data_IF_155185990477
#
_entry.id   IF_155185990477
#
_cell.length_a   1.000
_cell.length_b   1.000
_cell.length_c   1.000
_cell.angle_alpha   90.00
_cell.angle_beta   90.00
_cell.angle_gamma   90.00
#
_symmetry.space_group_name_H-M   'P 1'
#
loop_
_entity.id
_entity.type
_entity.pdbx_description
1 polymer ?
#
# COMPACT_ATOMS: atom_id res chain seq x y z
N UNK A 1 -12.97 24.27 23.09
CA UNK A 1 -13.02 22.57 23.27
C UNK A 1 -13.74 22.43 22.30
N UNK A 2 -13.08 21.95 21.02
CA UNK A 2 -13.55 21.22 19.66
C UNK A 2 -13.37 20.43 19.19
N UNK A 3 -14.33 19.50 19.12
CA UNK A 3 -14.68 18.10 18.83
C UNK A 3 -13.94 17.89 17.10
N UNK A 4 -13.37 16.74 17.41
CA UNK A 4 -12.91 16.44 16.21
C UNK A 4 -13.73 15.85 15.14
N UNK A 5 -14.24 16.11 13.74
CA UNK A 5 -14.75 16.11 12.54
C UNK A 5 -14.97 14.47 13.12
N UNK A 6 -16.52 13.91 12.77
CA UNK A 6 -16.94 12.82 13.13
C UNK A 6 -17.12 12.23 11.82
N UNK A 7 -16.12 11.32 11.06
CA UNK A 7 -16.24 11.44 9.73
C UNK A 7 -17.61 9.93 9.25
N UNK A 8 -18.47 10.21 8.37
CA UNK A 8 -19.13 9.06 7.70
C UNK A 8 -17.95 8.49 6.83
N UNK A 9 -18.64 6.93 7.01
CA UNK A 9 -17.45 6.04 6.03
C UNK A 9 -18.22 5.97 4.74
N UNK A 10 -18.05 6.84 3.83
CA UNK A 10 -18.60 6.90 2.25
C UNK A 10 -17.54 6.48 1.39
N UNK A 11 -16.80 5.64 1.35
CA UNK A 11 -15.74 4.75 0.33
C UNK A 11 -16.68 4.83 -0.90
N UNK A 12 -16.43 5.26 -2.42
CA UNK A 12 -17.15 5.02 -3.47
C UNK A 12 -16.48 2.94 -3.35
N UNK A 13 -17.64 2.37 -3.72
CA UNK A 13 -17.15 1.39 -3.88
C UNK A 13 -15.99 1.31 -5.63
N UNK A 14 -14.72 1.06 -5.11
CA UNK A 14 -13.73 1.19 -6.31
C UNK A 14 -13.83 -0.53 -6.66
N UNK A 15 -14.72 -0.96 -8.36
CA UNK A 15 -15.16 -1.48 -8.69
C UNK A 15 -13.83 -1.75 -9.54
N UNK A 16 -12.81 -2.53 -8.74
CA UNK A 16 -11.64 -3.15 -9.30
C UNK A 16 -12.12 -4.42 -10.17
N UNK A 17 -12.28 -3.93 -11.64
CA UNK A 17 -12.18 -4.89 -12.67
C UNK A 17 -11.45 -6.07 -12.71
N UNK A 18 -11.62 -7.43 -11.85
CA UNK A 18 -10.94 -8.35 -11.91
C UNK A 18 -10.23 -9.18 -13.29
N UNK A 19 -8.97 -8.73 -13.53
CA UNK A 19 -8.29 -9.39 -14.59
C UNK A 19 -8.95 -10.97 -14.49
N UNK A 20 -9.73 -11.11 -15.95
CA UNK A 20 -9.67 -12.90 -15.92
C UNK A 20 -8.35 -14.01 -15.68
N UNK A 21 -8.52 -14.47 -14.90
CA UNK A 21 -7.56 -15.19 -13.94
C UNK A 21 -6.69 -16.19 -15.65
N UNK A 22 -5.69 -15.32 -16.17
CA UNK A 22 -5.24 -16.57 -17.16
C UNK A 22 -5.07 -17.78 -16.41
N UNK A 23 -5.69 -19.50 -16.87
CA UNK A 23 -5.71 -20.25 -16.27
C UNK A 23 -4.10 -21.11 -16.72
N UNK A 24 -3.32 -21.14 -16.22
CA UNK A 24 -1.98 -21.96 -16.58
C UNK A 24 -2.36 -23.29 -16.21
N UNK A 25 -2.81 -24.08 -17.31
CA UNK A 25 -2.91 -25.58 -16.75
C UNK A 25 -1.65 -26.35 -16.17
N UNK A 26 -2.20 -27.13 -15.08
CA UNK A 26 -0.90 -28.17 -15.08
C UNK A 26 0.53 -27.93 -13.99
N UNK A 27 1.30 -29.11 -14.08
CA UNK A 27 2.40 -29.18 -13.52
C UNK A 27 3.55 -28.48 -13.85
N UNK A 28 3.32 -27.68 -15.36
CA UNK A 28 4.25 -26.86 -15.77
C UNK A 28 3.86 -25.19 -14.83
N UNK A 29 2.58 -25.00 -14.43
CA UNK A 29 2.15 -23.78 -13.20
C UNK A 29 2.82 -24.13 -12.01
N UNK A 30 3.09 -25.02 -11.48
CA UNK A 30 3.63 -25.70 -10.52
C UNK A 30 4.76 -25.04 -10.35
N UNK A 31 5.74 -25.84 -11.33
CA UNK A 31 7.02 -26.06 -11.33
C UNK A 31 7.52 -24.78 -11.74
N UNK A 32 6.57 -23.20 -11.92
CA UNK A 32 6.62 -22.23 -12.20
C UNK A 32 6.68 -21.21 -11.30
N UNK A 33 5.25 -21.77 -10.08
CA UNK A 33 5.31 -21.08 -8.80
C UNK A 33 6.30 -21.33 -7.85
N UNK A 34 6.89 -22.53 -7.67
CA UNK A 34 7.66 -23.21 -6.71
C UNK A 34 9.25 -22.43 -6.94
N UNK A 35 9.84 -22.40 -8.33
CA UNK A 35 10.73 -21.68 -9.17
C UNK A 35 10.48 -19.79 -8.33
N UNK A 36 9.36 -19.53 -8.54
CA UNK A 36 8.99 -18.21 -7.82
C UNK A 36 8.98 -17.95 -6.45
N UNK A 37 8.66 -18.92 -5.89
CA UNK A 37 8.52 -19.59 -4.43
C UNK A 37 9.60 -19.66 -3.71
N UNK A 38 10.77 -20.18 -4.13
CA UNK A 38 12.08 -20.02 -4.13
C UNK A 38 12.82 -18.73 -3.94
N UNK A 39 12.65 -18.26 -5.30
CA UNK A 39 13.54 -17.02 -5.29
C UNK A 39 12.59 -15.74 -3.93
N UNK A 40 11.39 -15.53 -4.11
CA UNK A 40 10.60 -14.81 -3.20
C UNK A 40 11.19 -15.30 -1.66
N UNK A 41 11.49 -16.49 -1.41
CA UNK A 41 12.21 -17.37 -0.11
C UNK A 41 13.44 -16.63 -0.15
N UNK A 42 14.33 -16.68 -0.78
CA UNK A 42 15.98 -16.63 -1.20
C UNK A 42 15.88 -15.03 -0.92
N UNK A 43 14.86 -14.68 -1.12
CA UNK A 43 14.80 -12.60 -1.16
C UNK A 43 14.71 -11.98 0.37
N UNK A 44 13.45 -12.87 1.12
CA UNK A 44 12.60 -12.87 2.35
C UNK A 44 14.28 -13.41 3.25
N UNK A 45 15.03 -14.06 3.13
CA UNK A 45 15.78 -14.62 3.96
C UNK A 45 17.21 -13.62 3.95
N UNK A 46 17.19 -12.92 2.86
CA UNK A 46 18.27 -11.91 2.83
C UNK A 46 17.61 -10.88 3.71
N UNK A 47 16.51 -10.54 3.54
CA UNK A 47 15.70 -9.24 4.46
C UNK A 47 16.46 -9.31 5.42
N UNK A 48 15.64 -10.50 6.09
CA UNK A 48 15.28 -11.36 7.37
C UNK A 48 16.96 -11.30 8.14
N UNK A 49 17.95 -11.59 7.38
CA UNK A 49 19.22 -11.48 7.74
C UNK A 49 19.94 -9.83 7.82
N UNK A 50 19.32 -8.91 7.56
CA UNK A 50 19.43 -7.58 7.62
C UNK A 50 20.27 -6.89 6.28
N UNK A 51 19.62 -8.00 5.41
CA UNK A 51 20.81 -7.63 3.89
C UNK A 51 20.10 -6.74 3.55
N UNK A 52 19.99 -4.77 2.67
CA UNK A 52 19.76 -4.19 2.42
C UNK A 52 18.23 -3.78 3.31
N UNK A 53 18.48 -3.94 4.43
CA UNK A 53 17.82 -2.84 5.79
C UNK A 53 17.97 -1.55 5.96
N UNK A 54 17.28 -0.68 5.63
CA UNK A 54 17.61 0.35 6.01
C UNK A 54 16.61 0.79 7.16
N UNK A 55 17.21 1.42 8.65
CA UNK A 55 16.65 1.92 9.92
C UNK A 55 16.32 3.32 9.82
N UNK A 56 15.71 4.05 9.98
CA UNK A 56 15.19 5.62 10.21
C UNK A 56 15.08 5.35 11.61
N UNK A 57 15.63 7.07 11.52
CA UNK A 57 15.35 7.62 13.19
C UNK A 57 14.11 7.89 13.71
N UNK A 58 13.08 7.29 13.08
CA UNK A 58 11.34 7.70 12.72
C UNK A 58 10.70 6.40 13.08
N UNK A 59 9.82 6.14 13.49
CA UNK A 59 9.07 5.57 13.86
C UNK A 59 8.31 4.58 12.03
N UNK A 60 8.53 3.68 11.74
CA UNK A 60 7.95 3.53 10.17
C UNK A 60 6.88 2.49 10.48
N UNK A 61 5.33 2.90 9.67
CA UNK A 61 4.51 1.70 9.74
C UNK A 61 3.88 1.24 8.12
N UNK A 62 4.95 0.47 7.56
CA UNK A 62 3.85 -0.39 6.32
C UNK A 62 3.08 -0.57 6.29
N UNK A 63 2.37 -0.08 5.33
CA UNK A 63 0.65 -0.89 4.95
C UNK A 63 0.68 -1.54 3.55
N UNK A 64 0.86 -2.54 3.49
CA UNK A 64 0.89 -3.80 2.11
C UNK A 64 -0.40 -4.39 1.78
N UNK A 65 -0.14 -5.37 1.24
CA UNK A 65 -1.23 -6.41 1.14
C UNK A 65 -0.42 -7.42 0.16
N UNK A 66 -0.80 -9.11 1.02
CA UNK A 66 -0.76 -10.17 0.25
C UNK A 66 -1.36 -10.69 -1.15
N UNK A 67 -2.07 -10.41 -1.34
CA UNK A 67 -2.90 -10.60 -2.84
C UNK A 67 -2.93 -9.14 -3.95
N UNK A 68 -2.60 -9.55 -4.96
CA UNK A 68 -3.02 -8.75 -5.97
C UNK A 68 -4.43 -7.94 -6.57
N UNK A 69 -5.37 -7.17 -5.97
CA UNK A 69 -6.44 -6.97 -6.12
C UNK A 69 -6.58 -5.52 -5.46
N UNK A 70 -7.95 -5.00 -5.25
CA UNK A 70 -8.14 -3.69 -4.75
C UNK A 70 -8.50 -4.02 -3.36
N UNK A 71 -7.65 -3.71 -2.38
CA UNK A 71 -7.59 -4.42 -0.98
C UNK A 71 -7.56 -3.70 0.12
N UNK A 72 -8.65 -2.40 0.26
CA UNK A 72 -8.52 -1.99 1.24
C UNK A 72 -7.10 -1.05 1.78
N UNK A 73 -6.10 -1.27 1.32
CA UNK A 73 -5.30 -0.57 1.47
C UNK A 73 -5.18 1.19 2.14
N UNK A 74 -6.11 1.71 0.82
CA UNK A 74 -6.24 2.95 1.22
C UNK A 74 -7.24 3.70 2.46
N UNK A 75 -7.95 2.56 2.21
CA UNK A 75 -8.97 3.07 3.93
C UNK A 75 -8.13 2.55 5.33
N UNK A 76 -7.22 1.79 5.24
CA UNK A 76 -6.52 1.12 6.07
C UNK A 76 -5.05 2.61 6.31
N UNK A 77 -4.94 3.35 4.99
CA UNK A 77 -3.70 4.25 5.65
C UNK A 77 -4.42 5.07 6.06
N UNK A 78 -5.51 5.64 6.22
CA UNK A 78 -6.41 6.75 6.29
C UNK A 78 -6.82 6.50 7.54
N UNK A 79 -7.31 5.66 7.71
CA UNK A 79 -7.33 5.22 9.76
C UNK A 79 -6.52 5.59 10.31
N UNK A 80 -5.29 5.24 9.98
CA UNK A 80 -3.64 5.15 10.88
C UNK A 80 -3.62 6.51 10.48
N UNK A 81 -3.28 7.05 9.35
CA UNK A 81 -3.24 8.45 9.57
C UNK A 81 -4.14 9.52 10.65
N UNK A 82 -5.09 9.53 10.38
CA UNK A 82 -6.12 10.04 11.58
C UNK A 82 -6.08 9.71 12.61
N UNK A 83 -6.25 8.67 12.99
CA UNK A 83 -5.27 8.04 14.86
C UNK A 83 -4.23 8.77 15.09
N UNK A 84 -3.22 8.70 14.11
CA UNK A 84 -1.33 9.16 14.57
C UNK A 84 -2.00 10.81 14.83
N UNK A 85 -3.20 11.38 14.00
CA UNK A 85 -3.03 13.12 14.51
C UNK A 85 -4.47 13.29 15.29
N UNK A 86 -4.99 12.53 15.93
CA UNK A 86 -5.75 12.50 16.95
C UNK A 86 -4.72 12.33 18.07
N UNK A 87 -3.75 11.84 18.17
CA UNK A 87 -2.79 11.77 19.22
C UNK A 87 -1.86 12.83 18.89
N UNK A 88 -1.73 13.52 18.31
CA UNK A 88 -0.97 15.13 17.97
C UNK A 88 0.34 14.34 17.67
N UNK A 89 0.23 13.64 16.38
CA UNK A 89 1.67 13.52 15.61
C UNK A 89 1.25 13.66 14.42
N UNK A 90 2.32 14.13 13.81
CA UNK A 90 2.53 14.61 12.15
C UNK A 90 3.42 13.45 11.33
N UNK A 91 2.35 13.01 10.61
CA UNK A 91 2.76 11.54 10.17
C UNK A 91 2.90 12.60 8.61
N UNK A 92 3.80 11.38 7.94
CA UNK A 92 4.01 11.63 6.36
C UNK A 92 3.96 10.26 5.74
N UNK A 93 3.29 10.36 4.59
CA UNK A 93 3.15 9.13 3.45
C UNK A 93 4.18 8.75 2.37
N UNK A 94 4.93 7.92 2.76
CA UNK A 94 5.84 7.39 1.23
C UNK A 94 5.01 6.25 0.30
N UNK A 95 5.06 6.54 -0.94
CA UNK A 95 4.29 5.41 -1.70
C UNK A 95 4.93 5.27 -3.05
N UNK A 96 4.83 4.07 -3.92
CA UNK A 96 6.12 3.82 -4.97
C UNK A 96 5.51 3.90 -6.22
N UNK A 97 4.30 5.15 -6.47
CA UNK A 97 3.72 5.75 -7.44
C UNK A 97 3.28 4.26 -8.00
N UNK A 98 2.21 3.71 -7.97
CA UNK A 98 2.11 2.36 -8.66
C UNK A 98 1.49 3.04 -10.24
N UNK A 99 2.03 2.53 -11.11
CA UNK A 99 1.82 2.74 -12.94
C UNK A 99 0.05 3.35 -12.61
N UNK A 100 0.38 4.90 -13.18
CA UNK A 100 -0.36 5.63 -13.86
C UNK A 100 -0.55 5.26 -15.48
N UNK A 101 -1.97 4.14 -16.04
CA UNK A 101 -1.50 4.05 -17.01
C UNK A 101 -1.90 5.54 -17.82
N UNK A 102 -1.07 5.96 -18.46
CA UNK A 102 -1.27 7.58 -19.13
C UNK A 102 -1.21 8.36 -17.78
N UNK A 103 -0.18 9.41 -17.90
CA UNK A 103 -0.06 10.74 -17.15
C UNK A 103 -0.01 10.78 -15.94
N UNK A 104 1.02 11.30 -15.19
CA UNK A 104 1.22 12.00 -14.40
C UNK A 104 0.19 11.52 -12.87
N UNK A 105 0.63 10.91 -11.70
CA UNK A 105 0.04 10.90 -10.05
C UNK A 105 -0.56 9.43 -10.49
N UNK A 106 -0.46 8.19 -9.71
CA UNK A 106 -1.01 7.60 -9.05
C UNK A 106 -3.08 7.72 -8.71
N UNK A 107 -3.76 7.42 -9.13
CA UNK A 107 -5.12 7.41 -8.67
C UNK A 107 -5.25 7.26 -7.31
N UNK A 108 -4.60 6.58 -6.31
CA UNK A 108 -3.73 6.33 -4.75
C UNK A 108 -3.84 7.97 -4.45
N UNK A 109 -2.64 8.39 -4.93
CA UNK A 109 -1.88 9.42 -4.16
C UNK A 109 -3.00 10.55 -4.75
N UNK A 110 -3.47 10.80 -5.39
CA UNK A 110 -4.50 11.95 -5.79
C UNK A 110 -5.75 11.67 -4.64
N UNK A 111 -6.39 10.61 -4.75
CA UNK A 111 -6.90 10.22 -3.05
C UNK A 111 -6.31 10.46 -1.88
N UNK A 112 -5.15 10.52 -1.73
CA UNK A 112 -4.91 11.17 -0.52
C UNK A 112 -4.41 12.95 -0.45
N UNK A 113 -3.88 13.63 -1.66
CA UNK A 113 -3.95 14.82 -1.51
C UNK A 113 -5.15 15.30 -1.65
N UNK A 114 -6.18 14.96 -2.19
CA UNK A 114 -7.35 15.66 -2.23
C UNK A 114 -7.58 15.09 -0.79
N UNK A 115 -7.83 14.48 -0.04
CA UNK A 115 -8.08 13.86 1.63
C UNK A 115 -7.48 14.52 2.34
N UNK A 116 -5.95 14.70 2.27
CA UNK A 116 -4.65 15.46 3.43
C UNK A 116 -3.63 16.31 2.69
N UNK A 117 -4.65 17.70 2.31
CA UNK A 117 -3.68 18.37 1.24
C UNK A 117 -2.46 18.91 2.34
N UNK A 118 -2.73 19.27 3.49
CA UNK A 118 -1.19 19.15 4.34
C UNK A 118 -0.26 18.39 4.88
N UNK A 119 -0.58 17.04 4.24
CA UNK A 119 0.11 16.14 4.81
C UNK A 119 1.59 16.01 3.64
N UNK A 120 2.71 15.82 4.43
CA UNK A 120 3.50 15.16 3.45
C UNK A 120 3.71 13.91 2.49
N UNK A 121 3.22 14.25 1.39
CA UNK A 121 2.69 12.83 0.53
C UNK A 121 4.35 12.61 -0.50
N UNK A 122 5.44 11.41 0.06
CA UNK A 122 6.55 11.74 -1.07
C UNK A 122 6.13 10.19 -2.26
N UNK A 123 5.43 10.26 -3.62
CA UNK A 123 5.29 9.49 -4.42
C UNK A 123 6.85 8.92 -5.31
N UNK A 124 7.22 8.04 -5.00
CA UNK A 124 8.38 7.51 -5.72
C UNK A 124 8.52 6.34 -7.00
#
# INVERSE_FOLDING_TARGET
MTLPPTYPPTYPATTSAKPDRAFVPGVLGRLLSRGYAGVVEYRNRRFDAGRGVVTLDRPVISVGNLSMGGTGKTPMVERIVTLLREHGRDPAIAMRGYRSKRSGISDEAEQYKARFADLPLVAQ
#
